data_IF_303473164188
#
_entry.id   IF_303473164188
#
_cell.length_a   1.000
_cell.length_b   1.000
_cell.length_c   1.000
_cell.angle_alpha   90.00
_cell.angle_beta   90.00
_cell.angle_gamma   90.00
#
_symmetry.space_group_name_H-M   'P 1'
#
loop_
_entity.id
_entity.type
_entity.pdbx_description
1 polymer ?
#
# COMPACT_ATOMS: atom_id res chain seq x y z
N UNK A 1 -19.69 -11.79 2.97
CA UNK A 1 -17.99 -12.23 3.09
C UNK A 1 -16.66 -11.61 2.59
N UNK A 2 -16.94 -11.73 1.04
CA UNK A 2 -15.68 -10.63 0.53
C UNK A 2 -15.12 -10.01 1.54
N UNK A 3 -15.64 -9.03 1.95
CA UNK A 3 -14.99 -7.74 3.07
C UNK A 3 -14.39 -8.28 3.66
N UNK A 4 -14.78 -9.48 4.31
CA UNK A 4 -14.35 -10.30 5.65
C UNK A 4 -12.67 -10.81 4.89
N UNK A 5 -12.78 -11.28 4.39
CA UNK A 5 -11.75 -11.92 3.44
C UNK A 5 -10.56 -10.69 2.96
N UNK A 6 -10.77 -9.85 2.17
CA UNK A 6 -10.36 -8.43 2.23
C UNK A 6 -9.64 -7.65 3.36
N UNK A 7 -10.01 -7.94 4.27
CA UNK A 7 -9.65 -7.39 5.98
C UNK A 7 -8.47 -8.31 6.29
N UNK A 8 -8.89 -9.17 6.31
CA UNK A 8 -8.23 -10.08 6.87
C UNK A 8 -6.47 -10.53 5.97
N UNK A 9 -7.07 -10.36 4.41
CA UNK A 9 -5.80 -9.72 3.58
C UNK A 9 -4.91 -8.79 3.84
N UNK A 10 -5.50 -7.74 4.06
CA UNK A 10 -4.94 -6.65 4.21
C UNK A 10 -4.35 -6.05 5.80
N UNK A 11 -4.84 -6.95 6.50
CA UNK A 11 -3.88 -6.74 8.37
C UNK A 11 -2.55 -7.76 7.84
N UNK A 12 -2.72 -8.80 7.17
CA UNK A 12 -1.78 -9.82 6.97
C UNK A 12 -0.27 -9.17 6.38
N UNK A 13 -0.96 -8.28 5.15
CA UNK A 13 0.09 -7.39 4.10
C UNK A 13 0.71 -6.64 4.74
N UNK A 14 -0.48 -5.95 5.85
CA UNK A 14 0.04 -4.90 6.71
C UNK A 14 1.16 -5.12 7.73
N UNK A 15 0.97 -6.55 9.03
CA UNK A 15 2.13 -7.11 9.28
C UNK A 15 3.65 -7.24 9.18
N UNK A 16 3.13 -7.74 7.52
CA UNK A 16 4.67 -8.24 7.10
C UNK A 16 5.08 -6.65 6.72
N UNK A 17 4.29 -5.41 6.36
CA UNK A 17 5.09 -4.31 5.97
C UNK A 17 5.28 -3.06 7.09
N UNK A 18 4.80 -4.04 7.96
CA UNK A 18 5.16 -3.33 9.46
C UNK A 18 6.21 -3.00 9.65
N UNK A 19 6.76 -4.44 9.88
CA UNK A 19 8.22 -4.75 10.20
C UNK A 19 9.27 -3.94 9.41
N UNK A 20 9.13 -4.05 8.41
CA UNK A 20 9.58 -3.61 7.40
C UNK A 20 9.86 -1.59 7.73
N UNK A 21 8.96 -1.71 7.82
CA UNK A 21 8.91 0.10 8.59
C UNK A 21 9.29 0.46 9.93
N UNK A 22 9.14 -0.63 10.47
CA UNK A 22 9.12 0.05 12.07
C UNK A 22 10.68 0.56 12.60
N UNK A 23 11.63 -0.05 12.16
CA UNK A 23 12.58 0.50 12.54
C UNK A 23 12.69 2.21 12.13
N UNK A 24 12.03 2.70 11.38
CA UNK A 24 11.65 3.77 10.47
C UNK A 24 10.40 4.60 11.45
N UNK A 25 9.57 4.12 12.20
CA UNK A 25 8.28 4.34 13.01
C UNK A 25 9.05 4.78 14.29
N UNK A 26 9.79 3.91 15.12
CA UNK A 26 10.79 3.68 16.20
C UNK A 26 11.86 4.97 16.22
N UNK A 27 12.11 5.12 14.93
CA UNK A 27 13.58 6.25 15.05
C UNK A 27 12.42 7.36 15.25
N UNK A 28 12.78 7.88 16.55
CA UNK A 28 12.07 9.81 16.73
C UNK A 28 12.35 10.70 15.91
N UNK A 29 12.84 10.78 14.51
CA UNK A 29 12.80 11.48 14.01
C UNK A 29 12.18 11.85 12.63
N UNK A 30 11.08 11.15 13.04
CA UNK A 30 9.47 11.57 11.98
C UNK A 30 8.91 12.32 12.59
N UNK A 31 9.05 13.49 13.46
CA UNK A 31 9.11 14.41 13.58
C UNK A 31 9.25 15.90 13.44
N UNK A 32 10.82 15.37 12.57
CA UNK A 32 11.38 17.00 12.10
C UNK A 32 11.59 16.27 10.74
N UNK A 33 11.73 15.12 10.22
CA UNK A 33 12.62 14.62 8.73
C UNK A 33 11.28 14.06 8.28
N UNK A 34 10.61 14.90 6.72
CA UNK A 34 10.11 14.00 5.78
C UNK A 34 10.33 13.18 5.34
N UNK A 35 9.45 12.02 4.93
CA UNK A 35 9.97 10.57 3.94
C UNK A 35 10.68 11.16 2.75
N UNK A 36 10.85 12.30 2.39
CA UNK A 36 11.37 12.95 1.52
C UNK A 36 12.99 12.92 1.59
N UNK A 37 13.04 13.44 3.04
CA UNK A 37 14.55 14.53 3.34
C UNK A 37 15.53 13.01 3.81
N UNK A 38 14.41 12.13 3.97
CA UNK A 38 15.32 10.61 4.52
C UNK A 38 15.72 9.87 3.46
N UNK A 39 14.64 10.02 2.27
CA UNK A 39 15.09 8.25 1.09
C UNK A 39 16.67 9.76 0.18
N UNK A 40 16.33 11.33 0.63
CA UNK A 40 17.09 12.31 -0.20
C UNK A 40 16.65 12.51 -1.57
N UNK A 41 14.94 12.30 -1.80
CA UNK A 41 14.25 12.22 -2.90
C UNK A 41 13.50 14.20 -3.12
N UNK A 42 13.53 14.69 -3.86
CA UNK A 42 12.65 16.15 -3.40
C UNK A 42 11.20 15.96 -3.85
N UNK A 43 10.50 16.30 -2.54
CA UNK A 43 9.47 16.05 -2.37
C UNK A 43 8.06 16.14 -3.90
N UNK A 44 8.44 16.60 -4.76
CA UNK A 44 7.65 16.60 -5.93
C UNK A 44 7.52 15.20 -6.47
N UNK A 45 8.83 14.75 -6.76
CA UNK A 45 9.23 13.06 -7.20
C UNK A 45 8.78 12.13 -6.74
N UNK A 46 9.06 12.30 -5.07
CA UNK A 46 8.02 11.45 -3.70
C UNK A 46 6.68 11.15 -4.05
N UNK A 47 5.87 12.55 -4.43
CA UNK A 47 4.52 12.75 -4.16
C UNK A 47 4.41 12.10 -5.72
N UNK A 48 5.11 12.37 -6.79
CA UNK A 48 4.80 11.75 -8.04
C UNK A 48 4.68 10.11 -8.45
N UNK A 49 5.93 9.32 -7.37
CA UNK A 49 5.78 7.81 -7.20
C UNK A 49 5.03 7.19 -5.86
N UNK A 50 3.88 7.94 -5.21
CA UNK A 50 2.83 7.55 -4.45
C UNK A 50 1.38 7.70 -5.50
N UNK A 51 1.23 8.63 -5.86
CA UNK A 51 0.54 8.77 -7.04
C UNK A 51 0.60 7.46 -7.87
N UNK A 52 1.89 7.26 -8.83
CA UNK A 52 2.15 6.16 -9.52
C UNK A 52 1.29 4.66 -9.61
N UNK A 53 2.17 4.36 -7.76
CA UNK A 53 1.28 3.39 -6.94
C UNK A 53 0.05 2.94 -6.38
N UNK A 54 -0.49 4.07 -6.22
CA UNK A 54 -1.79 4.22 -6.56
C UNK A 54 -2.53 3.91 -7.81
N UNK A 55 -2.33 4.56 -8.52
CA UNK A 55 -3.01 4.06 -10.00
C UNK A 55 -2.99 2.50 -10.41
N UNK A 56 -1.14 2.01 -10.29
CA UNK A 56 -0.69 0.94 -10.37
C UNK A 56 -1.79 -0.10 -9.71
N UNK A 57 -1.90 -0.21 -8.39
CA UNK A 57 -3.04 -0.86 -7.27
C UNK A 57 -4.39 -0.33 -7.93
N UNK A 58 -4.58 0.19 -8.12
CA UNK A 58 -6.06 0.54 -8.73
C UNK A 58 -6.14 -0.32 -10.25
N UNK A 59 -5.18 -0.08 -10.92
CA UNK A 59 -5.40 -0.98 -12.10
C UNK A 59 -5.22 -2.39 -12.11
N UNK A 60 -4.40 -2.72 -11.29
CA UNK A 60 -4.47 -4.49 -11.02
C UNK A 60 -5.27 -4.98 -10.19
N UNK A 61 -5.96 -4.00 -9.38
CA UNK A 61 -7.63 -4.59 -8.65
C UNK A 61 -8.08 -4.55 -9.88
N UNK A 62 -8.29 -4.14 -10.89
CA UNK A 62 -9.24 -3.71 -12.14
C UNK A 62 -9.28 -4.85 -13.40
N UNK A 63 -7.49 -5.28 -12.80
CA UNK A 63 -7.67 -6.46 -13.79
C UNK A 63 -7.48 -7.97 -13.66
N UNK A 64 -7.92 -7.70 -11.87
CA UNK A 64 -8.36 -9.22 -11.20
C UNK A 64 -10.01 -9.10 -11.08
N UNK A 65 -10.48 -8.18 -11.41
CA UNK A 65 -12.04 -8.20 -11.37
C UNK A 65 -12.63 -9.28 -12.84
N UNK A 66 -12.46 -9.70 -13.83
CA UNK A 66 -12.66 -10.36 -14.80
C UNK A 66 -12.40 -12.07 -14.16
N UNK A 67 -12.20 -13.05 -12.96
CA UNK A 67 -12.12 -13.79 -12.12
C UNK A 67 -12.90 -13.69 -10.87
N UNK A 68 -13.21 -12.71 -10.41
CA UNK A 68 -14.56 -13.07 -9.46
C UNK A 68 -15.39 -12.75 -9.96
N UNK A 69 -16.25 -12.30 -10.66
CA UNK A 69 -17.93 -12.22 -11.57
C UNK A 69 -18.36 -13.64 -11.71
N UNK A 70 -17.38 -15.10 -11.93
CA UNK A 70 -17.83 -15.69 -12.83
C UNK A 70 -18.50 -16.99 -12.02
N UNK A 71 -18.47 -16.73 -10.93
CA UNK A 71 -18.99 -18.03 -9.85
C UNK A 71 -20.31 -17.81 -9.40
N UNK A 72 -20.99 -16.76 -9.56
CA UNK A 72 -22.05 -16.46 -9.00
C UNK A 72 -23.73 -16.66 -9.74
N UNK A 73 -23.31 -17.22 -11.09
CA UNK A 73 -24.24 -17.85 -11.99
C UNK A 73 -24.24 -19.53 -12.11
N UNK A 74 -24.12 -20.17 -11.11
CA UNK A 74 -24.88 -21.34 -10.82
C UNK A 74 -25.43 -21.97 -9.74
#
# INVERSE_FOLDING_TARGET
MVFMLGLIAGVIVFAEVYTAIATFVWSGSLQSATLAEVLGLPFWLLAALVVLMALGTFWLVRRLEPKAGAGLCR
#
